data_IF_377397401715
#
_entry.id   IF_377397401715
#
_cell.length_a   1.000
_cell.length_b   1.000
_cell.length_c   1.000
_cell.angle_alpha   90.00
_cell.angle_beta   90.00
_cell.angle_gamma   90.00
#
_symmetry.space_group_name_H-M   'P 1'
#
loop_
_entity.id
_entity.type
_entity.pdbx_description
1 polymer ?
#
# COMPACT_ATOMS: atom_id res chain seq x y z
N UNK A 1 0.23 -38.71 -13.05
CA UNK A 1 0.36 -38.31 -12.04
C UNK A 1 -0.11 -36.73 -11.64
N UNK A 2 -0.97 -36.12 -11.63
CA UNK A 2 -1.33 -34.66 -11.32
C UNK A 2 -0.33 -33.80 -10.19
N UNK A 3 0.45 -33.46 -10.59
CA UNK A 3 1.31 -32.78 -9.90
C UNK A 3 0.14 -31.58 -9.32
N UNK A 4 -0.40 -31.25 -8.13
CA UNK A 4 -1.44 -30.21 -7.29
C UNK A 4 0.01 -29.09 -6.84
N UNK A 5 -0.13 -28.24 -8.35
CA UNK A 5 1.14 -26.94 -7.91
C UNK A 5 0.06 -26.54 -6.86
N UNK A 6 1.09 -26.19 -5.67
CA UNK A 6 0.01 -25.83 -3.73
C UNK A 6 -0.27 -23.79 -4.56
N UNK A 7 -1.53 -23.55 -4.58
CA UNK A 7 -1.72 -22.22 -5.18
C UNK A 7 -1.11 -21.47 -4.14
N UNK A 8 -0.30 -20.30 -4.86
CA UNK A 8 0.34 -19.28 -4.00
C UNK A 8 -0.56 -18.46 -3.53
N UNK A 9 -1.79 -18.69 -3.31
CA UNK A 9 -2.86 -18.03 -2.54
C UNK A 9 -4.07 -18.94 -2.20
N UNK A 10 -4.66 -18.50 -0.23
CA UNK A 10 -6.09 -19.24 -0.49
C UNK A 10 -7.23 -18.83 -0.72
N UNK A 11 -7.63 -19.52 -1.33
CA UNK A 11 -9.43 -18.69 -1.26
C UNK A 11 -9.96 -19.02 -0.44
N UNK A 12 -10.41 -17.94 -0.14
CA UNK A 12 -11.62 -18.23 1.43
C UNK A 12 -13.04 -16.98 0.85
N UNK A 13 -14.16 -17.88 0.81
CA UNK A 13 -15.47 -17.38 0.05
C UNK A 13 -15.02 -17.01 -0.91
N UNK A 14 -14.52 -17.39 -2.16
CA UNK A 14 -14.30 -17.08 -3.34
C UNK A 14 -13.09 -15.59 -3.70
N UNK A 15 -12.75 -15.30 -2.28
CA UNK A 15 -11.48 -14.13 -2.47
C UNK A 15 -10.20 -14.83 -2.28
N UNK A 16 -9.56 -14.10 -3.05
CA UNK A 16 -7.76 -14.76 -3.44
C UNK A 16 -6.79 -13.86 -1.92
N UNK A 17 -6.67 -14.47 -1.00
CA UNK A 17 -5.98 -14.48 -0.15
C UNK A 17 -4.34 -14.60 -0.38
N UNK A 18 -3.22 -13.71 -0.69
CA UNK A 18 -2.11 -14.13 -0.11
C UNK A 18 -1.52 -13.46 1.22
N UNK A 19 -0.74 -13.58 1.71
CA UNK A 19 -0.12 -12.96 2.76
C UNK A 19 0.74 -11.57 1.98
N UNK A 20 1.31 -11.71 1.59
CA UNK A 20 2.01 -10.81 0.30
C UNK A 20 1.77 -10.72 -0.56
N UNK A 21 1.37 -9.54 -1.93
CA UNK A 21 1.61 -9.34 -2.93
C UNK A 21 2.49 -8.41 -3.36
N UNK A 22 3.43 -9.12 -4.89
CA UNK A 22 4.98 -8.02 -5.08
C UNK A 22 4.32 -7.53 -6.37
N UNK A 23 4.47 -6.45 -6.73
CA UNK A 23 4.16 -5.82 -7.85
C UNK A 23 4.87 -6.57 -8.98
N UNK A 24 4.52 -6.97 -10.49
CA UNK A 24 4.55 -7.62 -11.27
C UNK A 24 3.60 -6.91 -12.79
N UNK A 25 4.55 -7.77 -13.73
CA UNK A 25 3.55 -7.07 -15.06
C UNK A 25 1.90 -7.70 -15.14
N UNK A 26 1.46 -8.74 -14.74
CA UNK A 26 0.20 -8.67 -14.22
C UNK A 26 -0.58 -8.38 -13.38
N UNK A 27 0.36 -7.21 -12.75
CA UNK A 27 -0.56 -6.26 -11.35
C UNK A 27 -1.34 -5.48 -12.20
N UNK A 28 -2.46 -5.40 -11.14
CA UNK A 28 -3.73 -4.51 -11.76
C UNK A 28 -4.04 -3.60 -11.22
N UNK A 29 -3.91 -4.15 -9.55
CA UNK A 29 -4.14 -2.53 -8.76
C UNK A 29 -2.55 -3.00 -7.61
N UNK A 30 -2.50 -1.63 -7.23
CA UNK A 30 -1.65 -1.83 -6.28
C UNK A 30 -2.55 -0.87 -4.95
N UNK A 31 -2.90 -1.96 -3.42
CA UNK A 31 -2.94 -1.71 -2.66
C UNK A 31 -2.67 -1.44 -1.24
N UNK A 32 -1.74 -0.12 -0.80
CA UNK A 32 -0.93 -0.63 0.13
C UNK A 32 -0.60 1.18 0.64
N UNK A 33 -0.44 1.17 2.08
CA UNK A 33 0.30 2.08 3.25
C UNK A 33 0.55 1.77 4.12
N UNK A 34 0.74 2.78 4.89
CA UNK A 34 2.00 1.89 6.51
C UNK A 34 0.87 1.15 6.98
N UNK A 35 1.69 0.04 7.92
CA UNK A 35 0.80 -1.16 8.65
C UNK A 35 -0.28 0.04 9.46
N UNK A 36 -1.33 -1.09 9.65
CA UNK A 36 -2.46 0.25 10.16
C UNK A 36 -3.60 1.02 9.57
N UNK A 37 -3.74 1.22 8.58
CA UNK A 37 -4.40 1.85 7.65
C UNK A 37 -4.69 1.75 6.86
N UNK A 38 -5.30 0.18 7.46
CA UNK A 38 -7.13 -0.44 6.49
C UNK A 38 -6.71 -1.19 5.51
N UNK A 39 -5.42 -1.22 5.28
CA UNK A 39 -4.08 -2.05 4.26
C UNK A 39 -5.53 -3.79 3.95
N UNK A 40 -5.69 -4.31 5.52
CA UNK A 40 -6.44 -5.68 4.94
C UNK A 40 -8.04 -5.29 4.85
N UNK A 41 -8.32 -4.89 5.38
CA UNK A 41 -9.75 -4.28 5.09
C UNK A 41 -9.89 -3.58 3.60
N UNK A 42 -9.43 -2.97 3.33
CA UNK A 42 -9.16 -2.10 1.49
C UNK A 42 -9.10 -3.33 0.34
N UNK A 43 -7.96 -4.14 1.30
CA UNK A 43 -7.62 -5.63 -0.05
C UNK A 43 -9.23 -6.53 -0.30
N UNK A 44 -9.49 -6.68 0.94
CA UNK A 44 -10.40 -7.43 0.77
C UNK A 44 -12.30 -7.13 0.63
N UNK A 45 -11.88 -5.93 0.73
CA UNK A 45 -13.26 -5.50 0.31
C UNK A 45 -13.23 -5.36 -0.74
N UNK A 46 -12.06 -4.97 -1.84
CA UNK A 46 -12.07 -4.54 -3.08
C UNK A 46 -11.96 -5.99 -3.77
N UNK A 47 -11.46 -7.39 -3.51
CA UNK A 47 -11.59 -8.24 -4.07
C UNK A 47 -13.26 -9.15 -3.73
N UNK A 48 -13.72 -8.59 -2.48
CA UNK A 48 -15.13 -9.30 -2.63
C UNK A 48 -15.70 -8.44 -3.99
N UNK A 49 -15.83 -7.13 -3.95
CA UNK A 49 -16.58 -6.64 -4.81
C UNK A 49 -16.25 -7.05 -6.31
N UNK A 50 -15.20 -7.83 -6.41
CA UNK A 50 -14.87 -8.11 -7.59
C UNK A 50 -15.76 -9.66 -8.09
N UNK A 51 -16.41 -9.58 -9.43
CA UNK A 51 -17.22 -10.69 -9.78
C UNK A 51 -15.74 -11.68 -10.16
N UNK A 52 -14.24 -11.61 -10.70
CA UNK A 52 -13.43 -12.48 -10.46
C UNK A 52 -12.36 -11.55 -9.68
N UNK A 53 -11.51 -12.37 -9.12
CA UNK A 53 -10.38 -12.07 -8.57
C UNK A 53 -9.44 -11.41 -9.25
N UNK A 54 -8.97 -10.05 -9.01
CA UNK A 54 -8.36 -9.08 -9.36
C UNK A 54 -6.73 -9.37 -9.19
N UNK A 55 -5.71 -9.30 -9.61
CA UNK A 55 -4.58 -9.75 -9.39
C UNK A 55 -3.89 -8.34 -8.63
N UNK A 56 -4.04 -7.90 -7.78
CA UNK A 56 -3.81 -6.48 -6.30
C UNK A 56 -1.88 -7.19 -5.76
N UNK A 57 -1.24 -6.22 -5.49
CA UNK A 57 -0.04 -6.25 -5.20
C UNK A 57 -0.62 -5.40 -3.45
N UNK A 58 -0.17 -5.76 -2.61
CA UNK A 58 -0.47 -5.37 -0.88
C UNK A 58 0.14 -6.29 -0.23
N UNK A 59 0.41 -5.20 1.34
CA UNK A 59 1.06 -6.38 2.48
C UNK A 59 2.20 -6.48 2.47
N UNK A 60 3.02 -5.35 1.81
CA UNK A 60 4.75 -5.67 2.00
C UNK A 60 5.25 -4.59 2.85
N UNK A 61 4.07 -3.66 3.07
CA UNK A 61 4.38 -1.83 3.67
C UNK A 61 5.66 -1.77 3.11
N UNK A 62 5.78 -1.90 2.16
CA UNK A 62 7.41 -1.18 1.28
C UNK A 62 6.69 0.08 0.25
N UNK A 63 7.60 1.02 0.48
CA UNK A 63 7.06 2.32 -0.65
C UNK A 63 7.64 2.11 -1.78
N UNK A 64 8.55 1.07 -1.79
CA UNK A 64 8.82 0.59 -3.66
C UNK A 64 7.61 -0.05 -4.48
N UNK A 65 6.64 -0.30 -3.62
CA UNK A 65 5.48 -1.30 -4.21
C UNK A 65 4.82 0.41 -5.16
N UNK A 66 4.71 1.22 -4.25
CA UNK A 66 4.07 2.69 -4.19
C UNK A 66 4.79 3.40 -5.56
N UNK A 67 6.15 3.49 -5.68
CA UNK A 67 6.70 4.13 -6.17
C UNK A 67 7.06 3.14 -7.70
N UNK A 68 7.34 1.71 -8.15
CA UNK A 68 7.36 0.84 -9.28
C UNK A 68 5.71 0.52 -9.66
N UNK A 69 4.76 1.01 -8.69
CA UNK A 69 2.99 1.26 -9.81
C UNK A 69 3.08 2.46 -10.04
N UNK A 70 3.72 3.40 -9.69
CA UNK A 70 3.66 4.97 -10.24
C UNK A 70 4.34 5.00 -11.54
N UNK A 71 5.74 4.36 -11.62
CA UNK A 71 6.60 4.44 -12.50
C UNK A 71 5.61 3.56 -13.83
N UNK A 72 5.30 2.43 -13.19
CA UNK A 72 4.25 1.93 -14.71
C UNK A 72 3.14 2.38 -15.05
N UNK A 73 2.62 2.97 -14.48
CA UNK A 73 0.91 3.34 -14.71
C UNK A 73 -0.12 2.49 -14.05
N UNK A 74 -0.02 1.92 -13.25
CA UNK A 74 -0.55 0.64 -12.45
C UNK A 74 -1.33 1.45 -11.52
N UNK A 75 -2.68 1.08 -11.57
CA UNK A 75 -3.65 1.83 -11.15
C UNK A 75 -3.59 1.68 -9.26
N UNK A 76 -3.49 2.53 -8.38
CA UNK A 76 -2.85 2.50 -6.93
C UNK A 76 -3.56 3.53 -5.87
N UNK A 77 -4.03 2.88 -4.91
CA UNK A 77 -4.80 3.01 -3.59
C UNK A 77 -3.82 3.48 -2.71
N UNK A 78 -3.23 4.43 -2.70
CA UNK A 78 -1.97 4.70 -1.38
C UNK A 78 -3.02 4.99 0.14
N UNK A 79 -3.10 3.83 1.25
CA UNK A 79 -3.59 4.31 2.12
C UNK A 79 -3.41 4.96 3.46
N UNK A 80 -3.52 6.14 4.39
CA UNK A 80 -2.79 6.99 4.93
C UNK A 80 -4.03 6.95 6.26
N UNK A 81 -3.93 7.15 7.27
CA UNK A 81 -4.40 7.19 8.52
C UNK A 81 -4.08 8.10 9.12
N UNK A 82 -4.24 8.71 9.96
CA UNK A 82 -4.10 10.25 11.25
C UNK A 82 -2.71 9.57 11.95
N UNK A 83 -1.70 10.17 11.81
CA UNK A 83 -0.33 9.43 12.66
C UNK A 83 -0.45 9.09 13.83
N UNK A 84 -0.82 9.82 14.65
CA UNK A 84 -1.21 9.19 16.08
C UNK A 84 -2.33 7.71 16.33
N UNK A 85 -3.21 7.73 15.27
CA UNK A 85 -3.95 6.72 15.25
C UNK A 85 -2.73 5.65 14.88
N UNK A 86 -2.10 5.74 13.75
CA UNK A 86 -1.80 4.83 13.00
C UNK A 86 0.03 3.86 13.69
N UNK A 87 0.42 5.12 14.24
CA UNK A 87 1.52 4.87 15.03
C UNK A 87 1.50 3.97 16.50
N UNK A 88 0.44 4.37 17.22
CA UNK A 88 0.19 3.97 18.28
C UNK A 88 -0.34 2.38 18.33
N UNK A 89 -1.44 2.44 16.95
CA UNK A 89 -1.59 1.05 16.66
C UNK A 89 -0.54 0.11 16.18
N UNK A 90 0.41 0.63 15.59
CA UNK A 90 1.50 -0.11 15.03
C UNK A 90 2.33 -0.23 16.05
N UNK A 91 2.85 0.60 16.78
CA UNK A 91 3.21 0.51 17.57
C UNK A 91 2.98 -1.18 19.14
N UNK A 92 2.31 -0.69 19.43
CA UNK A 92 1.19 -1.81 20.09
C UNK A 92 1.27 -3.35 19.55
N UNK A 93 0.90 -3.59 18.22
CA UNK A 93 0.53 -4.56 17.31
C UNK A 93 1.95 -5.41 16.99
N UNK A 94 2.63 -5.19 16.68
CA UNK A 94 4.42 -5.08 16.66
C UNK A 94 4.79 -5.41 18.32
N UNK A 95 5.10 -4.62 18.80
CA UNK A 95 5.64 -4.49 20.42
C UNK A 95 7.27 -3.76 20.06
N UNK A 96 7.36 -3.04 18.90
CA UNK A 96 8.52 -2.16 18.80
C UNK A 96 8.59 -0.76 19.08
N UNK A 97 9.54 -0.42 19.49
CA UNK A 97 9.36 1.34 19.87
C UNK A 97 8.60 2.25 19.19
N UNK A 98 8.05 3.27 20.18
CA UNK A 98 7.09 3.99 19.20
C UNK A 98 7.79 5.07 18.65
N UNK A 99 9.03 5.64 18.92
CA UNK A 99 9.66 6.23 18.52
C UNK A 99 10.26 5.85 17.16
N UNK A 100 10.55 4.43 16.67
CA UNK A 100 10.62 3.83 15.47
C UNK A 100 9.35 3.55 14.78
N UNK A 101 8.43 3.26 15.14
CA UNK A 101 7.28 3.44 14.55
C UNK A 101 7.07 4.57 14.19
N UNK A 102 7.14 5.95 14.75
CA UNK A 102 7.03 6.82 13.79
C UNK A 102 8.18 7.43 12.98
N UNK A 103 9.16 7.10 13.33
CA UNK A 103 10.00 7.47 12.19
C UNK A 103 9.52 6.52 10.35
N UNK A 104 9.56 5.14 10.92
CA UNK A 104 9.04 4.58 9.54
C UNK A 104 7.82 5.07 9.35
N UNK A 105 6.80 5.68 9.76
CA UNK A 105 5.50 6.37 9.23
C UNK A 105 6.34 7.61 8.32
N UNK A 106 7.08 8.48 8.70
CA UNK A 106 7.54 9.70 8.33
C UNK A 106 8.37 9.00 6.96
N UNK A 107 9.42 8.15 7.20
CA UNK A 107 10.21 7.58 5.70
C UNK A 107 9.18 7.18 4.64
N UNK A 108 8.01 6.36 5.27
CA UNK A 108 6.76 5.98 4.35
C UNK A 108 6.42 6.92 3.44
N UNK A 109 5.63 7.21 4.23
CA UNK A 109 5.06 8.72 3.49
C UNK A 109 6.13 9.95 2.58
N UNK A 110 6.99 10.17 3.21
CA UNK A 110 8.39 10.78 2.59
C UNK A 110 8.46 10.44 1.52
N UNK A 111 9.18 9.31 1.17
CA UNK A 111 9.10 8.77 -0.09
C UNK A 111 8.15 8.35 -1.00
N UNK A 112 6.84 8.22 -0.61
CA UNK A 112 5.52 8.44 -1.49
C UNK A 112 4.98 9.72 -2.19
N UNK A 113 5.23 10.50 -1.01
CA UNK A 113 4.82 12.18 -1.37
C UNK A 113 5.01 12.86 -2.84
N UNK A 114 6.08 12.33 -3.32
CA UNK A 114 6.65 12.97 -4.41
C UNK A 114 5.97 12.08 -5.66
N UNK A 115 4.77 10.78 -5.85
CA UNK A 115 4.44 10.15 -6.47
C UNK A 115 2.56 10.47 -6.03
N UNK A 116 2.61 11.26 -5.18
CA UNK A 116 0.75 11.71 -4.84
C UNK A 116 0.26 11.91 -6.19
N UNK A 117 0.40 12.45 -7.21
CA UNK A 117 0.04 12.32 -8.65
C UNK A 117 -0.19 11.45 -9.66
N UNK A 118 0.35 9.97 -8.97
CA UNK A 118 0.11 9.21 -9.85
C UNK A 118 -0.05 7.87 -8.83
N UNK A 119 -0.96 8.27 -7.93
CA UNK A 119 -1.83 7.68 -6.63
C UNK A 119 -3.55 8.18 -6.38
N UNK A 120 -4.26 7.18 -6.02
CA UNK A 120 -5.93 8.06 -5.05
C UNK A 120 -5.16 7.84 -3.86
N UNK A 121 -5.22 8.84 -3.52
CA UNK A 121 -4.97 9.08 -1.76
C UNK A 121 -6.60 8.65 -1.08
N UNK A 122 -6.54 7.57 -0.15
CA UNK A 122 -7.27 7.10 0.58
C UNK A 122 -7.33 7.25 2.06
N UNK A 123 -7.71 8.33 2.73
CA UNK A 123 -7.83 8.25 4.52
C UNK A 123 -8.28 7.03 4.98
N UNK A 124 -7.63 6.74 6.33
CA UNK A 124 -8.80 5.70 6.85
C UNK A 124 -10.40 6.05 6.98
N UNK A 125 -10.74 6.96 6.96
CA UNK A 125 -12.15 7.32 7.46
C UNK A 125 -12.84 7.01 6.31
N UNK A 126 -12.18 7.58 4.93
CA UNK A 126 -12.93 7.44 3.73
C UNK A 126 -13.07 5.53 3.15
N UNK A 127 -11.95 5.06 3.50
CA UNK A 127 -12.00 3.20 3.27
C UNK A 127 -12.81 2.37 4.54
N UNK A 128 -12.73 3.13 5.84
CA UNK A 128 -13.87 2.49 6.48
C UNK A 128 -15.36 3.15 6.72
N UNK A 129 -15.82 4.21 5.74
CA UNK A 129 -17.13 4.66 6.21
C UNK A 129 -17.72 4.57 4.42
N UNK A 130 -16.97 4.92 3.07
CA UNK A 130 -17.28 4.50 1.89
C UNK A 130 -16.04 4.14 1.00
N UNK A 131 -15.66 2.95 0.85
CA UNK A 131 -14.68 2.63 0.27
C UNK A 131 -15.43 2.21 -1.27
N UNK A 132 -16.25 2.24 -1.58
CA UNK A 132 -16.71 2.26 -2.84
C UNK A 132 -16.70 3.72 -3.92
N UNK A 133 -16.44 4.74 -2.97
CA UNK A 133 -16.12 6.03 -3.47
C UNK A 133 -14.90 6.15 -4.03
N UNK A 134 -13.79 5.24 -2.59
CA UNK A 134 -12.22 5.44 -3.22
C UNK A 134 -12.16 4.47 -4.27
N UNK A 135 -12.78 3.32 -4.79
CA UNK A 135 -12.91 2.81 -5.74
C UNK A 135 -13.51 3.43 -6.91
N UNK A 136 -14.35 4.32 -7.17
CA UNK A 136 -14.81 5.14 -8.01
C UNK A 136 -13.74 6.19 -8.40
N UNK A 137 -12.87 6.96 -7.21
CA UNK A 137 -11.68 7.45 -7.99
C UNK A 137 -10.64 6.58 -8.67
N UNK A 138 -10.22 5.88 -8.08
CA UNK A 138 -9.55 4.65 -9.09
C UNK A 138 -9.54 4.59 -10.46
N UNK A 139 -10.91 4.46 -10.60
CA UNK A 139 -11.54 4.04 -12.06
C UNK A 139 -11.53 5.50 -12.83
N UNK A 140 -12.00 6.71 -12.42
CA UNK A 140 -12.00 8.14 -12.61
C UNK A 140 -10.32 8.16 -13.17
N UNK A 141 -9.51 7.94 -12.37
CA UNK A 141 -8.09 8.33 -11.99
C UNK A 141 -7.28 7.61 -13.39
N UNK A 142 -7.63 6.25 -13.40
CA UNK A 142 -6.90 5.09 -14.05
C UNK A 142 -7.32 4.81 -15.62
N UNK A 143 -8.42 5.11 -15.41
CA UNK A 143 -9.58 4.66 -17.02
C UNK A 143 -10.24 2.85 -16.73
N UNK A 144 -10.16 2.75 -15.59
CA UNK A 144 -10.41 1.32 -15.09
C UNK A 144 -12.05 1.04 -14.76
N UNK A 145 -12.33 -0.40 -14.90
CA UNK A 145 -14.00 -0.26 -14.78
C UNK A 145 -13.79 -1.61 -13.35
N UNK A 146 -13.46 -1.44 -12.24
CA UNK A 146 -13.20 -2.03 -10.81
C UNK A 146 -14.51 -1.91 -10.15
N UNK A 147 -15.38 -3.01 -9.85
CA UNK A 147 -16.71 -2.70 -8.55
C UNK A 147 -16.06 -2.26 -7.94
N UNK A 148 -17.15 -1.24 -7.68
CA UNK A 148 -17.28 -0.56 -6.30
C UNK A 148 -17.88 -1.81 -5.12
N UNK A 149 -17.09 -0.95 -4.09
CA UNK A 149 -17.53 -1.89 -2.84
C UNK A 149 -18.73 -1.04 -2.33
N UNK A 150 -19.71 -2.25 -2.45
CA UNK A 150 -21.15 -1.46 -1.30
C UNK A 150 -20.98 -1.51 0.06
N UNK A 151 -21.02 -0.43 0.51
CA UNK A 151 -20.16 -0.39 1.99
C UNK A 151 -21.66 -0.45 2.79
N UNK A 152 -22.53 -1.78 2.76
CA UNK A 152 -23.29 -1.91 3.76
C UNK A 152 -22.99 -2.71 5.03
N UNK A 153 -23.24 -2.73 6.33
CA UNK A 153 -23.15 -3.60 7.12
C UNK A 153 -22.99 -5.29 6.95
N UNK A 154 -23.80 -5.43 6.25
CA UNK A 154 -23.60 -6.94 5.81
C UNK A 154 -22.36 -7.57 5.16
N UNK A 155 -22.29 -6.26 4.28
CA UNK A 155 -20.68 -6.74 3.35
C UNK A 155 -19.50 -6.51 4.18
N UNK A 156 -19.57 -5.24 5.30
CA UNK A 156 -18.85 -4.98 6.10
C UNK A 156 -18.17 -6.30 6.67
N UNK A 157 -19.43 -7.43 7.59
CA UNK A 157 -19.61 -8.43 8.14
C UNK A 157 -19.37 -9.31 7.08
N UNK A 158 -18.47 -9.81 6.26
CA UNK A 158 -18.93 -10.62 4.98
C UNK A 158 -17.08 -10.50 5.25
N UNK A 159 -16.50 -8.92 4.81
CA UNK A 159 -15.16 -8.52 4.66
C UNK A 159 -14.28 -9.15 5.98
N UNK A 160 -15.00 -8.77 6.96
CA UNK A 160 -14.58 -9.43 8.88
C UNK A 160 -14.59 -10.96 8.59
N UNK A 161 -15.65 -11.33 8.12
CA UNK A 161 -15.20 -12.98 8.48
C UNK A 161 -14.20 -13.82 7.40
N UNK A 162 -14.18 -12.93 6.31
CA UNK A 162 -12.98 -13.79 5.25
C UNK A 162 -11.46 -13.03 6.19
N UNK A 163 -11.02 -12.04 6.57
CA UNK A 163 -10.16 -11.78 7.61
C UNK A 163 -9.85 -12.54 8.09
N UNK A 164 -11.40 -12.57 9.56
CA UNK A 164 -10.93 -14.31 10.27
C UNK A 164 -10.56 -15.08 10.31
N UNK A 165 -11.04 -15.86 9.16
CA UNK A 165 -10.83 -17.06 8.36
C UNK A 165 -9.97 -16.94 7.68
N UNK A 166 -9.03 -15.86 7.51
CA UNK A 166 -7.46 -15.90 6.75
C UNK A 166 -6.71 -15.92 8.41
N UNK A 167 -6.68 -15.14 9.08
CA UNK A 167 -5.69 -15.26 10.17
C UNK A 167 -6.05 -16.66 11.63
N UNK A 168 -7.13 -16.76 11.49
CA UNK A 168 -7.35 -18.29 11.79
C UNK A 168 -6.89 -19.85 11.54
N UNK A 169 -6.70 -19.34 10.31
CA UNK A 169 -5.50 -20.61 9.44
C UNK A 169 -4.07 -20.18 9.02
N UNK A 170 -4.04 -19.19 9.49
CA UNK A 170 -2.18 -18.21 8.94
C UNK A 170 -1.78 -17.87 9.98
N UNK A 171 -2.43 -17.52 11.29
CA UNK A 171 -1.67 -16.90 12.46
C UNK A 171 -1.52 -18.27 13.38
N UNK A 172 0.26 -17.78 13.92
CA UNK A 172 0.65 -18.74 14.84
C UNK A 172 0.10 -19.15 15.89
N UNK A 173 -0.98 -17.82 16.41
CA UNK A 173 -1.48 -17.89 17.92
C UNK A 173 -2.79 -17.37 17.71
N UNK A 174 -3.87 -17.46 18.18
CA UNK A 174 -5.11 -16.88 18.14
C UNK A 174 -4.58 -15.37 19.79
N UNK A 175 -4.89 -14.09 18.64
CA UNK A 175 -5.44 -12.90 19.32
C UNK A 175 -4.38 -11.77 19.29
N UNK A 176 -3.01 -11.96 18.74
CA UNK A 176 -2.14 -10.92 18.30
C UNK A 176 -2.40 -9.84 16.88
N UNK A 177 -3.09 -11.12 16.38
CA UNK A 177 -2.82 -10.44 14.69
C UNK A 177 -4.04 -9.59 14.25
N UNK A 178 -5.28 -9.92 15.39
CA UNK A 178 -6.86 -9.56 14.37
C UNK A 178 -7.10 -8.02 14.02
N UNK A 179 -7.38 -7.88 13.42
CA UNK A 179 -7.92 -6.31 13.28
C UNK A 179 -9.19 -6.23 13.22
N UNK A 180 -9.64 -6.64 14.66
CA UNK A 180 -10.90 -5.66 15.65
C UNK A 180 -10.98 -4.91 16.05
N UNK A 181 -11.92 -3.78 16.39
CA UNK A 181 -11.80 -2.94 17.72
C UNK A 181 -12.37 -3.88 18.64
N UNK A 182 -11.18 -4.03 19.76
CA UNK A 182 -11.90 -4.63 21.05
C UNK A 182 -11.84 -3.71 22.27
N UNK A 183 -12.98 -4.04 23.15
CA UNK A 183 -12.29 -3.22 24.21
C UNK A 183 -11.03 -3.45 25.16
N UNK A 184 -10.41 -4.58 25.30
CA UNK A 184 -9.56 -4.80 26.48
C UNK A 184 -7.95 -4.05 25.32
N UNK A 185 -7.97 -3.19 24.15
CA UNK A 185 -7.02 -2.53 23.69
C UNK A 185 -6.99 -1.66 24.00
N UNK A 186 -7.97 -0.68 24.64
CA UNK A 186 -7.34 0.59 25.18
C UNK A 186 -6.42 0.95 26.16
N UNK A 187 -6.19 0.19 27.26
CA UNK A 187 -5.77 0.42 28.11
C UNK A 187 -3.91 0.89 27.69
N UNK A 188 -3.52 0.10 26.81
CA UNK A 188 -1.95 0.00 26.31
C UNK A 188 -2.15 0.96 25.48
N UNK A 189 -2.94 1.90 25.00
CA UNK A 189 -3.10 2.62 23.69
C UNK A 189 -2.48 4.10 24.48
N UNK A 190 -3.17 4.36 25.79
CA UNK A 190 -3.01 5.77 26.37
C UNK A 190 -1.27 5.67 27.02
N UNK A 191 -0.95 5.09 27.22
CA UNK A 191 0.42 5.18 27.52
C UNK A 191 1.32 5.58 26.14
N UNK A 192 1.05 4.94 25.06
CA UNK A 192 1.73 4.96 23.88
C UNK A 192 1.48 6.53 23.18
N UNK A 193 0.12 6.83 23.26
CA UNK A 193 -0.44 8.27 23.37
C UNK A 193 0.23 9.38 24.11
N UNK A 194 0.08 8.96 25.22
CA UNK A 194 1.32 9.88 25.91
C UNK A 194 2.83 10.23 25.63
N UNK A 195 3.16 8.79 25.37
CA UNK A 195 4.42 9.26 24.93
C UNK A 195 4.71 9.30 23.52
N UNK A 196 3.59 9.47 22.90
CA UNK A 196 3.62 10.23 21.19
C UNK A 196 3.61 11.45 21.14
N UNK A 197 3.08 11.72 22.32
CA UNK A 197 2.41 13.69 23.03
C UNK A 197 4.13 14.27 23.43
N UNK A 198 5.42 13.19 23.95
CA UNK A 198 6.19 13.75 24.71
C UNK A 198 7.27 14.69 24.05
N UNK A 199 8.07 15.63 24.93
CA UNK A 199 8.80 16.91 24.35
C UNK A 199 9.72 16.25 22.97
N UNK A 200 10.26 14.72 23.17
CA UNK A 200 11.41 14.23 22.38
C UNK A 200 11.21 13.39 20.78
N UNK A 201 9.42 13.30 21.01
CA UNK A 201 8.94 12.90 19.86
C UNK A 201 8.40 13.97 18.87
N UNK A 202 8.40 15.55 19.53
CA UNK A 202 7.69 16.72 18.60
C UNK A 202 8.02 16.89 17.40
N UNK A 203 9.40 16.76 16.81
CA UNK A 203 10.12 17.25 15.49
C UNK A 203 9.67 16.40 14.38
N UNK A 204 9.75 14.67 14.66
CA UNK A 204 8.98 14.10 14.06
C UNK A 204 7.54 13.19 13.79
N UNK A 205 6.76 14.12 15.09
CA UNK A 205 5.04 14.44 14.87
C UNK A 205 4.85 15.04 14.07
N UNK A 206 5.59 16.01 14.62
CA UNK A 206 5.19 17.42 13.09
C UNK A 206 5.11 17.35 12.28
N UNK A 207 6.62 16.43 11.59
CA UNK A 207 6.38 15.66 10.18
C UNK A 207 5.46 15.02 10.23
N UNK A 208 5.06 13.98 10.39
CA UNK A 208 4.29 12.89 10.30
C UNK A 208 2.88 13.67 10.10
N UNK A 209 2.54 15.25 10.59
CA UNK A 209 1.39 15.44 10.56
C UNK A 209 1.74 16.58 9.05
N UNK A 210 2.73 17.02 8.94
CA UNK A 210 3.07 17.40 7.66
C UNK A 210 2.62 16.46 6.76
N UNK A 211 3.05 15.79 6.54
CA UNK A 211 2.95 14.59 5.53
C UNK A 211 1.53 14.02 5.19
N UNK A 212 0.72 14.11 6.31
CA UNK A 212 -0.42 13.53 6.56
C UNK A 212 -1.37 14.54 5.39
N UNK A 213 -0.97 15.76 6.14
CA UNK A 213 -2.02 17.06 5.54
C UNK A 213 -1.70 17.43 4.31
N UNK A 214 -0.34 16.91 3.76
CA UNK A 214 0.08 17.17 2.24
C UNK A 214 -0.45 16.37 1.28
N UNK A 215 -0.64 14.98 1.89
CA UNK A 215 -1.14 13.96 1.26
C UNK A 215 -2.63 13.80 1.16
N UNK A 216 -2.91 14.07 1.84
CA UNK A 216 -4.64 14.51 2.45
C UNK A 216 -5.38 15.56 1.26
N UNK A 217 -4.86 16.94 1.62
CA UNK A 217 -5.38 17.97 1.24
C UNK A 217 -4.78 18.42 0.07
N UNK A 218 -3.58 17.55 -0.96
CA UNK A 218 -3.63 18.21 -2.30
C UNK A 218 -4.34 17.63 -3.05
N UNK A 219 -4.60 19.13 -3.96
CA UNK A 219 -6.32 19.37 -4.37
C UNK A 219 -6.47 18.67 -5.57
N UNK A 220 -7.55 18.07 -5.80
CA UNK A 220 -8.23 17.33 -6.95
C UNK A 220 -8.15 18.15 -8.29
N UNK A 221 -6.99 17.97 -9.03
CA UNK A 221 -6.99 18.26 -10.09
C UNK A 221 -8.15 17.61 -10.88
N UNK A 222 -9.35 17.65 -10.95
CA UNK A 222 -9.68 17.42 -11.39
C UNK A 222 -10.78 18.88 -12.44
N UNK A 223 -9.68 19.27 -13.40
CA UNK A 223 -11.01 19.97 -13.76
C UNK A 223 -11.72 19.25 -14.37
N UNK A 224 -12.87 19.94 -14.43
CA UNK A 224 -13.97 19.19 -15.19
C UNK A 224 -13.63 19.90 -16.52
N UNK A 225 -13.04 19.62 -17.76
CA UNK A 225 -13.41 20.26 -19.09
C UNK A 225 -14.01 19.59 -19.53
N UNK A 226 -15.25 20.08 -19.60
CA UNK A 226 -16.50 20.00 -20.42
C UNK A 226 -16.30 19.70 -21.57
N UNK A 227 -17.57 18.12 -22.04
CA UNK A 227 -17.68 17.55 -23.29
C UNK A 227 -17.29 18.60 -24.53
N UNK A 228 -16.73 18.36 -25.75
CA UNK A 228 -16.54 18.76 -26.29
C UNK A 228 -15.74 17.65 -27.66
N UNK A 229 -16.57 17.68 -28.55
CA UNK A 229 -16.38 17.12 -29.73
C UNK A 229 -15.22 16.68 -30.34
N UNK A 230 -14.84 15.64 -30.89
CA UNK A 230 -14.06 15.42 -32.07
C UNK A 230 -12.04 15.27 -32.00
N UNK A 231 -12.03 14.30 -32.65
CA UNK A 231 -10.49 14.10 -33.83
C UNK A 231 -9.18 14.10 -32.26
N UNK A 232 -8.55 12.39 -32.94
CA UNK A 232 -7.51 12.03 -32.64
C UNK A 232 -6.11 13.30 -32.24
N UNK A 233 -5.63 12.71 -31.21
CA UNK A 233 -4.15 12.94 -30.43
C UNK A 233 -3.39 12.33 -29.60
N UNK A 234 -2.80 11.11 -30.04
CA UNK A 234 -1.82 10.39 -29.35
C UNK A 234 -0.93 11.45 -28.65
N UNK A 235 -0.71 11.20 -27.80
CA UNK A 235 0.31 11.85 -27.07
C UNK A 235 1.23 10.85 -26.66
N UNK A 236 2.40 10.60 -27.70
CA UNK A 236 3.51 9.72 -27.69
C UNK A 236 4.31 10.68 -26.36
N UNK A 237 4.40 9.36 -25.25
CA UNK A 237 5.68 10.05 -24.24
C UNK A 237 7.14 9.49 -24.93
N UNK A 238 8.04 10.10 -25.36
CA UNK A 238 9.12 10.09 -25.74
C UNK A 238 9.98 9.39 -24.44
N UNK A 239 10.06 8.05 -24.18
CA UNK A 239 11.45 7.75 -22.89
C UNK A 239 12.55 8.17 -23.89
N UNK A 240 13.18 9.26 -23.56
CA UNK A 240 15.00 8.94 -23.92
C UNK A 240 15.64 8.42 -23.64
N UNK A 241 15.78 7.18 -23.46
CA UNK A 241 17.14 6.39 -23.33
C UNK A 241 18.20 7.12 -23.72
N UNK A 242 18.83 7.08 -22.24
CA UNK A 242 20.01 8.33 -22.90
C UNK A 242 21.63 6.21 -22.61
N UNK A 243 21.60 6.21 -24.13
CA UNK A 243 22.53 5.19 -24.18
C UNK A 243 23.67 5.71 -23.84
N UNK A 244 24.90 4.97 -22.86
CA UNK A 244 26.42 4.71 -22.44
C UNK A 244 27.19 4.96 -23.84
N UNK A 245 28.17 5.53 -24.06
CA UNK A 245 28.73 5.54 -25.24
C UNK A 245 30.10 4.62 -25.26
N UNK A 246 29.92 4.21 -26.75
CA UNK A 246 31.05 3.06 -27.22
C UNK A 246 32.09 3.66 -27.92
N UNK A 247 33.20 3.15 -27.34
CA UNK A 247 34.28 3.31 -27.84
C UNK A 247 35.47 3.19 -27.16
N UNK A 248 35.96 1.97 -26.87
CA UNK A 248 37.22 1.46 -27.47
C UNK A 248 38.58 2.00 -27.10
N UNK A 249 39.53 1.15 -26.93
CA UNK A 249 40.54 0.20 -27.17
C UNK A 249 41.25 0.12 -25.60
N UNK A 250 42.07 -1.17 -25.74
CA UNK A 250 42.98 -1.84 -25.17
C UNK A 250 44.25 -1.66 -25.55
N UNK A 251 45.03 -1.95 -24.71
CA UNK A 251 46.31 -3.03 -24.47
C UNK A 251 46.66 -3.08 -22.86
N UNK A 252 46.42 -4.90 -22.81
CA UNK A 252 48.07 -5.23 -22.04
C UNK A 252 47.85 -6.08 -21.30
N UNK A 253 48.35 -7.38 -21.54
CA UNK A 253 48.28 -8.54 -20.41
C UNK A 253 49.51 -7.72 -19.65
N UNK A 254 48.79 -8.24 -18.22
CA UNK A 254 50.14 -8.51 -17.08
C UNK A 254 49.68 -9.44 -16.01
N UNK A 255 50.30 -10.78 -16.27
CA UNK A 255 50.08 -11.71 -15.27
C UNK A 255 50.04 -11.48 -13.88
N UNK A 256 49.13 -12.34 -13.20
CA UNK A 256 49.32 -11.87 -11.67
C UNK A 256 50.95 -13.32 -11.48
N UNK A 257 51.28 -12.83 -9.97
CA UNK A 257 52.22 -13.88 -9.12
C UNK A 257 51.38 -14.45 -8.34
N UNK A 258 52.22 -15.51 -8.13
CA UNK A 258 51.59 -16.55 -7.66
C UNK A 258 51.33 -16.99 -5.91
N UNK A 259 50.39 -16.69 -4.98
CA UNK A 259 50.48 -17.19 -3.72
C UNK A 259 51.82 -18.14 -3.28
N UNK A 260 52.29 -17.30 -2.24
CA UNK A 260 53.16 -18.70 -1.12
C UNK A 260 51.99 -19.03 0.09
N UNK A 261 52.36 -20.85 0.10
CA UNK A 261 51.93 -21.26 0.69
C UNK A 261 52.95 -21.12 1.99
N UNK A 262 52.65 -21.04 3.50
CA UNK A 262 52.80 -21.20 4.84
C UNK A 262 51.80 -20.53 5.66
#
# INVERSE_FOLDING_TARGET
MIRHKKRPYMLINGVRMVHTGVVHDRTRIVIEGYPRCGNTFATVAFQLAQGTPVEAAHHLHAEAQIVGAAAAGIPTILLIRDPEEAVVSNARSFGYPLKTALRDYVLFYRRVLPYREHVVVADFQDVTSDFGAVVGAVNARFGTDFAPFDHTDAEVQRCFAVIDEFYRRTAPEPGRTVARPSGQRQVGKDVLRTAFNLPSHRALRDEAYRLYHALVQAPASLSVASRGDGAAGRVAWAMTRRSPPRGSAAPGHRTAPPHPDQ
#
